data_IF_099492517995
#
_entry.id   IF_099492517995
#
_cell.length_a   1.000
_cell.length_b   1.000
_cell.length_c   1.000
_cell.angle_alpha   90.00
_cell.angle_beta   90.00
_cell.angle_gamma   90.00
#
_symmetry.space_group_name_H-M   'P 1'
#
loop_
_entity.id
_entity.type
_entity.pdbx_description
1 polymer ?
#
# COMPACT_ATOMS: atom_id res chain seq x y z
N UNK A 1 5.37 -7.59 -2.75
CA UNK A 1 4.60 -7.06 -1.60
C UNK A 1 4.29 -7.29 -0.71
N UNK A 2 4.39 -5.74 0.20
CA UNK A 2 4.12 -6.20 1.19
C UNK A 2 3.21 -5.28 2.24
N UNK A 3 2.60 -5.61 2.78
CA UNK A 3 1.12 -4.97 3.50
C UNK A 3 0.06 -5.37 3.98
N UNK A 4 -1.08 -5.31 4.39
CA UNK A 4 -2.04 -5.26 4.97
C UNK A 4 -3.26 -4.47 4.80
N UNK A 5 -4.31 -4.71 5.16
CA UNK A 5 -5.50 -4.10 5.39
C UNK A 5 -5.77 -3.39 6.61
N UNK A 6 -6.24 -2.24 6.64
CA UNK A 6 -6.56 -1.83 7.84
C UNK A 6 -7.83 -0.99 7.74
N UNK A 7 -8.67 -0.56 8.90
CA UNK A 7 -10.21 0.40 8.49
C UNK A 7 -10.16 1.55 7.45
N UNK A 8 -8.89 1.85 7.24
CA UNK A 8 -8.57 3.00 6.61
C UNK A 8 -7.83 3.27 4.98
N UNK A 9 -8.03 1.34 4.98
CA UNK A 9 -7.21 1.35 3.50
C UNK A 9 -6.74 0.50 3.17
N UNK A 10 -5.29 0.82 2.78
CA UNK A 10 -4.42 -0.54 2.45
C UNK A 10 -2.68 0.10 3.06
N UNK A 11 -2.04 -0.24 3.51
CA UNK A 11 -1.00 0.06 4.31
C UNK A 11 -0.09 -1.31 3.67
N UNK A 12 0.62 -0.53 2.76
CA UNK A 12 1.99 -0.38 1.89
C UNK A 12 2.68 -0.39 2.37
N UNK A 13 3.72 -0.73 1.91
CA UNK A 13 5.58 -0.88 2.69
C UNK A 13 6.02 -0.46 1.34
N UNK A 14 6.50 0.79 1.30
CA UNK A 14 7.16 1.86 0.45
C UNK A 14 9.10 2.07 1.13
N UNK A 15 10.03 1.56 0.52
CA UNK A 15 11.28 2.53 0.71
C UNK A 15 11.55 2.52 2.30
N UNK A 16 11.25 1.27 2.64
CA UNK A 16 11.40 1.14 4.26
C UNK A 16 10.50 1.74 5.37
N UNK A 17 9.20 1.91 4.75
CA UNK A 17 8.16 2.55 5.53
C UNK A 17 6.88 2.33 4.93
N UNK A 18 5.62 1.99 5.82
CA UNK A 18 4.17 1.83 5.59
C UNK A 18 3.56 3.28 4.66
N UNK A 19 2.86 3.01 4.30
CA UNK A 19 2.18 4.21 3.54
C UNK A 19 0.66 3.81 3.39
N UNK A 20 0.19 4.88 3.75
CA UNK A 20 -1.45 4.56 3.50
C UNK A 20 -1.80 4.85 2.15
N UNK A 21 -2.53 3.64 1.65
CA UNK A 21 -3.38 3.73 0.00
C UNK A 21 -4.86 3.81 0.47
N UNK A 22 -5.69 3.47 -0.68
CA UNK A 22 -7.01 3.72 -0.56
C UNK A 22 -7.85 2.20 -0.86
N UNK A 23 -6.37 1.70 -1.36
CA UNK A 23 -6.96 0.01 -1.19
C UNK A 23 -5.74 -0.50 -2.48
N UNK A 24 -5.46 -2.06 -1.84
CA UNK A 24 -4.70 -2.68 -2.79
C UNK A 24 -3.98 -2.83 -4.00
N UNK A 25 -5.13 -2.35 -4.72
CA UNK A 25 -4.86 -1.94 -6.26
C UNK A 25 -4.06 -0.90 -6.13
N UNK A 26 -4.51 0.35 -5.36
CA UNK A 26 -3.50 1.77 -5.37
C UNK A 26 -2.27 1.65 -5.32
N UNK A 27 -1.71 0.36 -4.34
CA UNK A 27 -0.80 0.20 -3.94
C UNK A 27 0.17 -0.36 -4.81
N UNK A 28 -0.60 -1.55 -5.76
CA UNK A 28 -0.28 -2.50 -6.61
C UNK A 28 0.35 -1.15 -8.12
N UNK A 29 -0.05 -0.36 -8.10
CA UNK A 29 -0.74 0.60 -9.41
C UNK A 29 1.04 1.53 -9.06
N UNK A 30 1.18 1.48 -7.69
CA UNK A 30 2.18 2.56 -7.28
C UNK A 30 3.34 1.79 -7.48
N UNK A 31 3.55 0.55 -7.12
CA UNK A 31 4.57 0.05 -7.21
C UNK A 31 4.94 -0.36 -8.96
N UNK A 32 3.89 -0.21 -9.94
CA UNK A 32 4.12 -0.37 -10.84
C UNK A 32 4.66 0.34 -11.23
N UNK A 33 4.11 1.71 -11.15
CA UNK A 33 4.37 3.02 -12.26
C UNK A 33 5.78 3.68 -11.78
#
# INVERSE_FOLDING_TARGET
MKGYNTANGYMGYVNGEYQLFACESDYREYLEG
#
